data_IF_843681189780
#
_entry.id   IF_843681189780
#
_cell.length_a   1.000
_cell.length_b   1.000
_cell.length_c   1.000
_cell.angle_alpha   90.00
_cell.angle_beta   90.00
_cell.angle_gamma   90.00
#
_symmetry.space_group_name_H-M   'P 1'
#
loop_
_entity.id
_entity.type
_entity.pdbx_description
1 polymer ?
#
# COMPACT_ATOMS: atom_id res chain seq x y z
N UNK A 1 -1.93 -17.77 -20.24
CA UNK A 1 -1.23 -16.42 -19.66
C UNK A 1 -1.73 -16.03 -18.27
N UNK A 2 -1.10 -15.96 -17.70
CA UNK A 2 -1.71 -14.77 -16.11
C UNK A 2 -0.91 -13.94 -16.09
N UNK A 3 -1.80 -12.80 -15.72
CA UNK A 3 -0.99 -11.52 -15.16
C UNK A 3 -1.40 -11.27 -14.10
N UNK A 4 -0.91 -10.96 -12.65
CA UNK A 4 -1.13 -11.00 -11.31
C UNK A 4 -0.97 -9.98 -10.58
N UNK A 5 -1.24 -9.27 -10.00
CA UNK A 5 -1.23 -8.25 -9.03
C UNK A 5 -1.85 -8.22 -7.64
N UNK A 6 -1.16 -7.45 -6.95
CA UNK A 6 -1.78 -7.60 -5.19
C UNK A 6 -2.33 -6.45 -5.04
N UNK A 7 -3.49 -6.70 -4.47
CA UNK A 7 -4.87 -5.50 -4.24
C UNK A 7 -4.36 -4.64 -3.11
N UNK A 8 -3.95 -5.37 -1.72
CA UNK A 8 -3.82 -4.92 -0.68
C UNK A 8 -2.66 -4.63 -0.15
N UNK A 9 -2.76 -3.53 1.02
CA UNK A 9 -1.59 -3.21 1.67
C UNK A 9 -1.66 -3.80 3.52
N UNK A 10 -0.86 -3.50 4.37
CA UNK A 10 -0.66 -3.88 5.17
C UNK A 10 0.48 -2.39 5.93
N UNK A 11 -0.25 -1.42 7.05
CA UNK A 11 0.25 -0.57 7.56
C UNK A 11 -0.30 -0.77 9.45
N UNK A 12 0.73 -0.43 10.14
CA UNK A 12 0.52 0.06 11.57
C UNK A 12 -0.79 0.26 11.89
N UNK A 13 -0.88 1.67 11.05
CA UNK A 13 -2.39 2.39 11.36
C UNK A 13 -2.98 1.98 9.47
N UNK A 14 -3.75 1.29 9.84
CA UNK A 14 -4.41 0.42 8.77
C UNK A 14 -5.03 1.50 7.72
N UNK A 15 -5.66 2.33 8.57
CA UNK A 15 -6.64 3.62 7.64
C UNK A 15 -5.71 4.58 7.09
N UNK A 16 -4.53 4.61 7.02
CA UNK A 16 -3.42 4.81 6.06
C UNK A 16 -2.61 4.10 5.27
N UNK A 17 -2.61 3.03 5.26
CA UNK A 17 -2.28 2.05 4.12
C UNK A 17 -2.84 2.40 3.06
N UNK A 18 -1.83 3.12 1.92
CA UNK A 18 -2.33 3.36 0.68
C UNK A 18 -1.73 2.50 -0.30
N UNK A 19 -0.42 2.07 -0.05
CA UNK A 19 0.64 1.67 -0.86
C UNK A 19 0.15 2.26 -2.49
N UNK A 20 0.84 3.18 -2.48
CA UNK A 20 1.28 4.17 -3.87
C UNK A 20 1.92 3.27 -4.78
N UNK A 21 3.62 2.90 -4.38
CA UNK A 21 4.33 1.99 -5.34
C UNK A 21 4.02 0.42 -4.74
N UNK A 22 3.95 -0.16 -3.69
CA UNK A 22 4.31 -0.83 -3.37
C UNK A 22 3.32 -2.36 -4.20
N UNK A 23 2.08 -1.91 -4.19
CA UNK A 23 1.02 -2.56 -4.63
C UNK A 23 -0.30 -1.51 -6.14
N UNK A 24 0.02 -0.47 -5.80
CA UNK A 24 -0.71 0.58 -6.21
C UNK A 24 -0.18 0.78 -8.18
N UNK A 25 1.27 0.72 -8.25
CA UNK A 25 2.05 1.33 -9.08
C UNK A 25 1.66 -0.34 -10.36
N UNK A 26 1.51 -1.93 -9.49
CA UNK A 26 1.30 -2.72 -10.14
C UNK A 26 -0.69 -2.71 -10.60
N UNK A 27 -1.18 -2.44 -9.65
CA UNK A 27 -2.46 -2.43 -10.42
C UNK A 27 -2.91 -1.44 -11.43
N UNK A 28 -2.32 -0.30 -11.37
CA UNK A 28 -2.48 0.69 -12.33
C UNK A 28 -1.99 0.12 -13.62
N UNK A 29 -0.81 -0.32 -13.70
CA UNK A 29 -0.03 -1.52 -14.76
C UNK A 29 -1.30 -2.25 -15.54
N UNK A 30 -1.70 -3.28 -14.24
CA UNK A 30 -2.49 -4.37 -14.87
C UNK A 30 -4.11 -3.54 -15.57
N UNK A 31 -4.71 -2.74 -14.96
CA UNK A 31 -5.48 -2.06 -16.04
C UNK A 31 -5.47 -1.66 -16.67
N UNK A 32 -4.13 -0.93 -16.92
CA UNK A 32 -3.68 -0.29 -18.70
C UNK A 32 -3.34 -1.19 -19.48
N UNK A 33 -2.99 -2.34 -18.91
CA UNK A 33 -2.66 -3.46 -20.01
C UNK A 33 -3.54 -3.97 -20.35
N UNK A 34 -4.71 -4.77 -19.89
CA UNK A 34 -6.11 -4.76 -20.28
C UNK A 34 -6.72 -4.29 -21.17
N UNK A 35 -6.69 -2.50 -20.46
CA UNK A 35 -7.15 -1.62 -21.95
C UNK A 35 -6.47 -2.05 -22.90
N UNK A 36 -5.31 -1.93 -23.07
CA UNK A 36 -3.98 -2.05 -24.17
C UNK A 36 -5.16 -3.08 -25.12
N UNK A 37 -4.59 -4.51 -24.47
CA UNK A 37 -5.00 -5.82 -25.42
C UNK A 37 -6.66 -5.97 -25.39
N UNK A 38 -7.42 -4.96 -24.45
CA UNK A 38 -9.09 -5.51 -24.84
C UNK A 38 -8.99 -3.97 -26.54
N UNK A 39 -8.12 -3.41 -26.65
CA UNK A 39 -7.90 -2.95 -28.19
C UNK A 39 -7.23 -3.31 -29.24
N UNK A 40 -6.29 -3.88 -28.86
CA UNK A 40 -5.93 -5.46 -29.49
C UNK A 40 -6.44 -5.85 -30.17
N UNK A 41 -7.50 -6.85 -29.44
CA UNK A 41 -8.24 -8.04 -29.53
C UNK A 41 -9.69 -7.77 -29.65
N UNK A 42 -10.07 -6.15 -29.92
CA UNK A 42 -10.98 -5.86 -30.66
C UNK A 42 -11.23 -6.52 -32.31
N UNK A 43 -10.34 -6.26 -33.00
CA UNK A 43 -10.11 -7.02 -34.39
C UNK A 43 -10.53 -8.82 -33.75
N UNK A 44 -10.95 -9.72 -34.75
CA UNK A 44 -10.89 -10.89 -34.49
C UNK A 44 -9.24 -11.64 -35.26
N UNK A 45 -8.64 -10.70 -36.26
CA UNK A 45 -7.84 -10.84 -36.73
C UNK A 45 -6.45 -10.56 -36.21
N UNK A 46 -6.74 -10.08 -35.15
CA UNK A 46 -5.21 -10.03 -34.44
C UNK A 46 -5.49 -10.64 -32.86
N UNK A 47 -6.53 -11.54 -32.55
CA UNK A 47 -6.32 -12.44 -31.31
C UNK A 47 -5.50 -13.25 -31.74
N UNK A 48 -4.85 -13.54 -30.89
CA UNK A 48 -3.29 -13.91 -30.63
C UNK A 48 -3.84 -15.54 -29.89
N UNK A 49 -2.92 -16.93 -30.25
CA UNK A 49 -3.69 -18.44 -29.47
C UNK A 49 -3.57 -18.29 -28.12
N UNK A 50 -2.98 -17.01 -27.38
CA UNK A 50 -3.07 -17.27 -25.76
C UNK A 50 -3.63 -16.71 -25.48
N UNK A 51 -4.80 -16.70 -24.18
CA UNK A 51 -6.17 -16.36 -23.01
C UNK A 51 -5.20 -15.30 -22.66
N UNK A 52 -5.50 -14.60 -22.48
CA UNK A 52 -5.03 -13.59 -21.38
C UNK A 52 -6.04 -13.38 -20.12
N UNK A 53 -5.28 -13.71 -18.81
CA UNK A 53 -6.11 -13.74 -17.65
C UNK A 53 -5.39 -12.66 -16.73
N UNK A 54 -6.09 -11.82 -16.18
CA UNK A 54 -6.20 -10.48 -15.13
C UNK A 54 -6.28 -11.17 -13.99
N UNK A 55 -5.18 -11.17 -13.17
CA UNK A 55 -5.61 -11.51 -11.82
C UNK A 55 -5.09 -10.74 -10.59
N UNK A 56 -6.36 -9.81 -9.75
CA UNK A 56 -6.22 -8.87 -8.89
C UNK A 56 -6.48 -9.97 -7.54
N UNK A 57 -5.53 -9.94 -6.48
CA UNK A 57 -5.45 -10.82 -5.39
C UNK A 57 -5.36 -9.72 -4.35
N UNK A 58 -5.92 -10.64 -3.33
CA UNK A 58 -5.99 -10.03 -1.72
C UNK A 58 -5.36 -10.74 -1.18
N UNK A 59 -4.56 -10.88 0.25
CA UNK A 59 -3.90 -11.23 1.24
C UNK A 59 -2.41 -11.39 0.83
N UNK A 60 -1.93 -10.66 0.71
CA UNK A 60 -0.71 -10.15 -0.15
C UNK A 60 0.18 -10.19 1.20
N UNK A 61 0.47 -9.06 2.08
CA UNK A 61 1.07 -9.60 3.48
C UNK A 61 0.68 -10.68 4.25
N UNK A 62 -0.05 -11.54 3.83
CA UNK A 62 -0.47 -12.85 4.33
C UNK A 62 -0.25 -14.11 3.82
N UNK A 63 0.91 -13.90 3.57
CA UNK A 63 1.57 -14.94 2.30
C UNK A 63 0.66 -15.54 0.95
N UNK A 64 0.47 -13.90 0.52
CA UNK A 64 -0.33 -14.14 -0.81
C UNK A 64 -1.38 -14.91 -0.56
N UNK A 65 -2.20 -15.44 0.45
CA UNK A 65 -3.22 -16.12 0.47
C UNK A 65 -4.41 -15.89 -0.28
N UNK A 66 -5.05 -15.15 -0.88
CA UNK A 66 -6.17 -15.25 -1.93
C UNK A 66 -5.41 -15.74 -3.11
N UNK A 67 -3.92 -15.50 -3.47
CA UNK A 67 -3.79 -15.76 -4.74
C UNK A 67 -3.55 -17.95 -4.32
N UNK A 68 -2.99 -17.89 -2.91
CA UNK A 68 -3.24 -19.46 -2.84
C UNK A 68 -4.20 -20.13 -2.49
N UNK A 69 -5.57 -19.68 -2.17
CA UNK A 69 -6.75 -20.15 -2.19
C UNK A 69 -7.14 -20.17 -3.53
N UNK A 70 -7.35 -19.58 -4.44
CA UNK A 70 -7.79 -18.80 -6.13
C UNK A 70 -7.01 -20.09 -6.86
N UNK A 71 -5.72 -20.59 -6.84
CA UNK A 71 -4.81 -21.38 -7.27
C UNK A 71 -5.56 -22.66 -6.57
N UNK A 72 -5.68 -22.63 -5.17
CA UNK A 72 -6.31 -24.03 -4.96
C UNK A 72 -8.01 -24.43 -5.76
N UNK A 73 -8.20 -23.83 -5.65
CA UNK A 73 -9.77 -23.72 -5.98
C UNK A 73 -10.06 -23.71 -7.97
N UNK A 74 -8.72 -23.92 -8.68
CA UNK A 74 -8.38 -24.35 -10.25
C UNK A 74 -8.08 -25.61 -9.69
N UNK A 75 -9.27 -26.58 -10.67
CA UNK A 75 -8.64 -27.77 -11.28
C UNK A 75 -7.53 -27.94 -11.94
N UNK A 76 -7.20 -29.24 -11.73
CA UNK A 76 -5.76 -29.74 -12.03
C UNK A 76 -5.51 -29.39 -13.53
N UNK A 77 -6.64 -29.86 -14.31
CA UNK A 77 -6.27 -29.98 -15.62
C UNK A 77 -6.18 -28.47 -16.36
N UNK A 78 -6.84 -27.17 -15.01
CA UNK A 78 -6.92 -25.61 -15.55
C UNK A 78 -5.22 -25.37 -15.20
N UNK A 79 -5.05 -25.89 -14.30
CA UNK A 79 -3.57 -25.47 -13.86
C UNK A 79 -2.30 -26.03 -14.41
N UNK A 80 -2.60 -27.04 -15.46
CA UNK A 80 -1.77 -27.56 -16.23
C UNK A 80 -1.43 -26.91 -17.52
N UNK A 81 -2.76 -26.42 -17.76
CA UNK A 81 -2.75 -25.58 -19.23
C UNK A 81 -2.35 -24.04 -18.75
N UNK A 82 -1.84 -23.38 -17.85
CA UNK A 82 -1.34 -22.84 -17.72
C UNK A 82 0.33 -22.37 -17.92
N UNK A 83 0.51 -21.68 -18.81
CA UNK A 83 2.20 -22.02 -19.35
C UNK A 83 3.14 -20.66 -18.52
N UNK A 84 2.57 -19.64 -18.42
CA UNK A 84 3.02 -19.08 -16.78
C UNK A 84 2.21 -17.96 -16.84
N UNK A 85 3.07 -17.36 -15.68
CA UNK A 85 2.35 -16.42 -14.71
C UNK A 85 3.24 -15.26 -14.72
N UNK A 86 3.05 -13.84 -15.09
CA UNK A 86 3.68 -12.95 -14.88
C UNK A 86 2.84 -11.82 -13.81
N UNK A 87 3.71 -11.55 -12.49
CA UNK A 87 3.71 -11.06 -11.56
C UNK A 87 3.85 -9.71 -11.33
N UNK A 88 3.60 -8.40 -10.94
CA UNK A 88 3.73 -7.26 -10.73
C UNK A 88 3.74 -6.27 -9.32
N UNK A 89 4.89 -5.90 -8.82
CA UNK A 89 5.12 -5.37 -7.12
C UNK A 89 6.07 -4.65 -7.71
N UNK A 90 5.76 -3.08 -7.01
CA UNK A 90 6.76 -1.68 -6.42
C UNK A 90 7.10 -1.77 -7.83
N UNK A 91 6.45 -1.37 -9.12
CA UNK A 91 6.95 -0.67 -10.73
C UNK A 91 7.15 0.73 -10.66
N UNK A 92 6.91 1.17 -9.36
CA UNK A 92 6.75 2.89 -9.97
C UNK A 92 7.74 3.66 -9.39
N UNK A 93 9.23 3.52 -8.42
CA UNK A 93 9.98 4.20 -7.75
C UNK A 93 11.43 4.04 -8.34
N UNK A 94 11.78 2.98 -9.72
CA UNK A 94 12.62 2.50 -10.04
C UNK A 94 13.37 3.84 -11.51
N UNK A 95 14.69 3.60 -11.13
CA UNK A 95 15.53 4.57 -12.24
C UNK A 95 15.71 3.59 -13.48
N UNK A 96 17.11 3.18 -13.41
CA UNK A 96 17.03 2.38 -14.43
C UNK A 96 17.45 0.94 -14.88
N UNK A 97 17.33 0.37 -13.41
CA UNK A 97 17.25 -0.95 -13.18
C UNK A 97 15.94 -2.20 -12.83
N UNK A 98 15.48 -3.02 -13.72
CA UNK A 98 14.30 -4.07 -12.72
C UNK A 98 14.70 -5.48 -12.80
N UNK A 99 14.09 -5.80 -12.11
CA UNK A 99 13.96 -7.52 -11.31
C UNK A 99 13.43 -8.31 -11.65
N UNK A 100 13.79 -9.63 -12.31
CA UNK A 100 12.60 -10.43 -12.84
C UNK A 100 13.10 -11.25 -11.46
N UNK A 101 11.97 -11.81 -10.57
CA UNK A 101 12.74 -12.91 -9.69
C UNK A 101 11.67 -14.18 -10.07
N UNK A 102 12.45 -15.24 -9.79
CA UNK A 102 12.02 -16.40 -10.19
C UNK A 102 12.30 -17.46 -9.38
N UNK A 103 11.42 -18.48 -9.25
CA UNK A 103 11.35 -19.87 -8.05
C UNK A 103 11.82 -20.66 -8.73
N UNK A 104 11.87 -21.43 -9.58
CA UNK A 104 11.90 -22.15 -10.53
C UNK A 104 13.57 -21.81 -11.53
N UNK A 105 14.72 -22.90 -11.51
CA UNK A 105 15.54 -23.01 -11.87
C UNK A 105 15.31 -22.29 -13.63
N UNK A 106 16.62 -21.25 -13.93
CA UNK A 106 16.54 -20.34 -15.51
C UNK A 106 16.91 -21.45 -16.60
N UNK A 107 16.87 -22.81 -16.34
CA UNK A 107 17.14 -23.35 -17.12
C UNK A 107 15.73 -24.17 -17.94
N UNK A 108 15.10 -24.11 -17.30
CA UNK A 108 13.66 -23.80 -17.81
C UNK A 108 13.17 -23.05 -19.20
N UNK A 109 12.44 -23.41 -20.23
CA UNK A 109 12.41 -23.12 -21.68
C UNK A 109 11.08 -21.69 -21.54
N UNK A 110 10.31 -22.32 -20.51
CA UNK A 110 9.20 -20.97 -20.30
C UNK A 110 10.33 -19.45 -19.56
N UNK A 111 11.07 -20.06 -18.92
CA UNK A 111 11.60 -19.01 -18.20
C UNK A 111 13.02 -18.31 -19.02
N UNK A 112 13.12 -18.78 -19.56
CA UNK A 112 14.60 -17.89 -20.81
C UNK A 112 13.46 -17.41 -21.44
N UNK A 113 12.58 -17.65 -22.23
CA UNK A 113 11.53 -17.23 -22.98
C UNK A 113 10.87 -15.71 -22.55
N UNK A 114 10.66 -15.73 -21.10
CA UNK A 114 10.36 -15.08 -20.24
C UNK A 114 11.40 -13.91 -19.95
N UNK A 115 12.41 -13.99 -19.75
CA UNK A 115 13.69 -13.08 -19.19
C UNK A 115 14.05 -13.01 -21.22
N UNK A 116 14.08 -13.72 -21.92
CA UNK A 116 15.25 -12.88 -23.27
C UNK A 116 13.66 -11.87 -23.85
N UNK A 117 12.08 -12.29 -23.88
CA UNK A 117 11.49 -11.42 -24.08
C UNK A 117 11.66 -9.74 -23.41
N UNK A 118 11.66 -10.27 -22.26
CA UNK A 118 11.75 -8.77 -21.35
C UNK A 118 12.96 -8.06 -21.43
N UNK A 119 14.07 -8.99 -21.50
CA UNK A 119 15.20 -8.14 -21.78
C UNK A 119 15.80 -7.77 -23.05
N UNK A 120 14.61 -8.40 -23.98
CA UNK A 120 14.99 -7.65 -25.54
C UNK A 120 14.49 -6.23 -25.73
N UNK A 121 13.13 -6.15 -25.26
CA UNK A 121 12.22 -5.04 -25.30
C UNK A 121 12.83 -3.91 -24.61
N UNK A 122 13.90 -4.61 -22.72
CA UNK A 122 14.10 -3.67 -22.19
C UNK A 122 15.54 -2.62 -22.55
N UNK A 123 16.21 -3.21 -23.69
CA UNK A 123 17.18 -2.99 -24.10
C UNK A 123 17.23 -2.01 -25.25
N UNK A 124 15.81 -2.12 -25.85
CA UNK A 124 15.05 -0.83 -27.05
C UNK A 124 14.69 0.36 -26.29
N UNK A 125 14.16 -0.03 -25.06
CA UNK A 125 13.33 0.82 -24.39
C UNK A 125 14.80 1.99 -23.37
N UNK A 126 16.01 1.43 -23.27
CA UNK A 126 17.05 2.08 -22.95
C UNK A 126 17.40 1.49 -21.37
N UNK A 127 16.89 0.57 -20.91
CA UNK A 127 17.23 0.02 -19.60
C UNK A 127 17.32 -1.51 -19.15
N UNK A 128 17.79 -1.84 -18.03
CA UNK A 128 18.14 -3.30 -18.24
C UNK A 128 17.58 -3.74 -17.18
N UNK A 129 16.97 -5.21 -17.80
CA UNK A 129 16.49 -5.96 -16.39
C UNK A 129 17.05 -7.15 -16.19
N UNK A 130 17.07 -7.56 -14.95
CA UNK A 130 18.11 -8.55 -13.94
C UNK A 130 17.39 -9.68 -13.65
N UNK A 131 18.02 -10.84 -14.11
CA UNK A 131 17.35 -12.00 -13.58
C UNK A 131 17.77 -12.39 -12.09
N UNK A 132 17.19 -12.76 -11.07
CA UNK A 132 17.09 -13.31 -10.07
C UNK A 132 16.36 -14.90 -9.70
N UNK A 133 17.21 -15.92 -9.24
CA UNK A 133 16.89 -16.75 -8.58
C UNK A 133 17.41 -17.02 -7.37
N UNK A 134 15.81 -17.91 -7.05
CA UNK A 134 15.66 -18.07 -5.55
C UNK A 134 14.82 -19.31 -5.67
N UNK A 135 15.73 -20.46 -4.88
CA UNK A 135 14.67 -21.89 -4.89
C UNK A 135 14.04 -21.53 -3.75
N UNK A 136 12.68 -22.49 -3.73
CA UNK A 136 11.89 -22.37 -2.75
C UNK A 136 12.06 -23.80 -1.53
N UNK A 137 11.81 -22.78 -0.78
CA UNK A 137 11.90 -23.82 0.23
C UNK A 137 10.12 -24.09 0.99
N UNK A 138 9.91 -25.74 0.40
CA UNK A 138 8.45 -25.90 0.55
C UNK A 138 7.96 -25.96 2.17
N UNK A 139 8.94 -26.15 3.35
CA UNK A 139 8.69 -26.33 4.71
C UNK A 139 8.64 -24.70 5.61
N UNK A 140 9.20 -23.80 4.52
CA UNK A 140 9.07 -22.46 5.06
C UNK A 140 7.44 -22.31 4.53
N UNK A 141 6.41 -21.84 5.90
CA UNK A 141 5.23 -21.56 5.75
C UNK A 141 5.21 -20.12 5.29
N UNK A 142 6.52 -18.90 5.10
CA UNK A 142 6.21 -17.80 4.83
C UNK A 142 6.90 -17.58 3.58
N UNK A 143 6.05 -16.64 2.58
CA UNK A 143 6.00 -16.55 1.26
C UNK A 143 6.56 -14.69 1.15
N UNK A 144 7.79 -14.73 0.53
CA UNK A 144 8.34 -13.38 0.07
C UNK A 144 7.61 -12.99 -1.03
N UNK A 145 7.41 -13.33 -2.54
CA UNK A 145 7.05 -12.96 -3.60
C UNK A 145 5.63 -13.89 -4.17
N UNK A 146 4.61 -13.87 -4.86
CA UNK A 146 3.36 -13.68 -5.19
C UNK A 146 4.00 -15.32 -6.48
N UNK A 147 4.50 -15.00 -7.11
CA UNK A 147 5.22 -16.11 -7.99
C UNK A 147 5.96 -17.19 -7.21
N UNK A 148 6.16 -17.35 -5.95
CA UNK A 148 6.46 -18.71 -5.14
C UNK A 148 5.00 -19.14 -5.00
N UNK A 149 3.92 -18.92 -4.92
CA UNK A 149 2.73 -19.82 -4.45
C UNK A 149 2.28 -20.63 -5.69
N UNK A 150 2.60 -19.94 -7.19
CA UNK A 150 2.27 -20.06 -8.32
C UNK A 150 3.53 -21.72 -8.30
N UNK A 151 4.59 -21.38 -8.13
CA UNK A 151 5.73 -22.53 -7.79
C UNK A 151 5.25 -23.76 -6.90
N UNK A 152 4.68 -23.18 -5.67
CA UNK A 152 4.01 -24.64 -4.81
C UNK A 152 3.50 -25.45 -5.61
N UNK A 153 2.43 -24.96 -6.67
CA UNK A 153 1.38 -25.46 -7.31
C UNK A 153 1.89 -25.95 -8.47
N UNK A 154 3.40 -26.08 -8.73
CA UNK A 154 4.16 -26.61 -10.30
C UNK A 154 3.56 -25.58 -11.36
N UNK A 155 3.29 -24.53 -11.28
CA UNK A 155 2.90 -23.37 -12.23
C UNK A 155 4.23 -22.58 -12.53
N UNK A 156 4.65 -22.51 -13.43
CA UNK A 156 5.82 -21.31 -14.34
C UNK A 156 5.13 -20.10 -13.83
N UNK A 157 6.13 -18.81 -13.34
CA UNK A 157 5.64 -17.68 -12.63
C UNK A 157 6.86 -17.36 -12.39
N UNK A 158 6.79 -15.44 -12.97
CA UNK A 158 7.81 -14.47 -12.35
C UNK A 158 7.40 -13.50 -11.82
N UNK A 159 7.95 -12.50 -10.62
CA UNK A 159 7.53 -11.47 -10.39
C UNK A 159 8.50 -10.13 -10.75
N UNK A 160 8.07 -9.26 -11.82
CA UNK A 160 8.82 -8.16 -11.79
C UNK A 160 8.93 -6.91 -10.40
N UNK A 161 9.95 -6.52 -10.32
CA UNK A 161 10.00 -5.61 -9.54
C UNK A 161 10.59 -4.81 -9.41
N UNK A 162 10.83 -3.64 -8.98
CA UNK A 162 12.17 -2.59 -8.51
C UNK A 162 12.73 -3.56 -7.29
N UNK A 163 12.46 -3.60 -6.91
CA UNK A 163 13.20 -4.60 -5.24
C UNK A 163 13.90 -5.52 -5.68
N UNK A 164 15.62 -5.80 -5.03
CA UNK A 164 16.29 -6.75 -5.77
C UNK A 164 16.11 -7.92 -4.68
N UNK A 165 15.93 -7.22 -3.70
CA UNK A 165 15.30 -8.64 -2.63
C UNK A 165 13.95 -8.08 -1.95
N UNK A 166 13.04 -9.05 -1.98
CA UNK A 166 11.69 -9.17 -0.85
C UNK A 166 11.74 -9.04 0.15
N UNK A 167 10.63 -7.65 0.27
CA UNK A 167 10.89 -6.77 1.96
C UNK A 167 10.47 -7.79 2.50
N UNK A 168 10.97 -7.67 3.88
CA UNK A 168 10.26 -8.11 5.06
C UNK A 168 8.81 -7.33 5.38
N UNK A 169 7.74 -8.13 6.43
CA UNK A 169 6.95 -7.75 6.86
C UNK A 169 6.84 -6.57 7.04
N UNK A 170 6.25 -5.51 6.91
CA UNK A 170 6.32 -4.13 7.46
C UNK A 170 7.76 -3.09 7.09
N UNK A 171 8.87 -3.76 6.48
CA UNK A 171 9.74 -3.28 6.61
C UNK A 171 9.93 -2.02 5.11
N UNK A 172 9.27 -2.42 3.61
CA UNK A 172 8.64 -1.69 2.88
C UNK A 172 7.38 -1.49 2.01
N UNK A 173 6.34 -3.28 2.42
CA UNK A 173 5.36 -3.17 1.89
C UNK A 173 4.72 -3.07 3.77
N UNK A 174 4.02 -1.28 3.74
CA UNK A 174 3.49 -1.07 4.93
C UNK A 174 4.39 0.03 5.37
N UNK A 175 5.16 0.74 4.79
CA UNK A 175 5.92 1.92 4.93
C UNK A 175 4.65 3.47 4.98
N UNK A 176 5.04 4.02 5.94
CA UNK A 176 4.32 5.34 5.88
C UNK A 176 4.92 6.43 4.83
N UNK A 177 5.80 6.22 4.16
CA UNK A 177 6.86 6.92 3.10
C UNK A 177 5.83 6.54 2.13
N UNK A 178 5.03 5.63 1.66
CA UNK A 178 4.45 5.04 0.77
C UNK A 178 3.54 5.58 -0.04
N UNK A 179 3.57 6.67 -0.38
CA UNK A 179 2.58 8.08 -0.57
C UNK A 179 2.81 8.18 -2.59
N UNK A 180 2.20 9.36 -2.73
CA UNK A 180 2.10 9.63 -4.29
C UNK A 180 3.33 10.11 -4.42
N UNK A 181 3.83 11.30 -3.70
CA UNK A 181 5.13 12.05 -4.09
C UNK A 181 6.13 11.23 -4.31
N UNK A 182 6.22 9.92 -4.04
CA UNK A 182 7.39 9.18 -4.19
C UNK A 182 7.41 8.14 -5.12
N UNK A 183 6.24 8.27 -6.16
CA UNK A 183 5.96 7.56 -7.59
C UNK A 183 6.38 8.05 -8.34
N UNK A 184 7.05 7.59 -9.93
CA UNK A 184 7.26 8.25 -10.68
C UNK A 184 6.68 7.78 -11.64
N UNK A 185 5.62 9.02 -12.26
CA UNK A 185 4.63 8.71 -13.11
C UNK A 185 5.40 8.18 -14.90
N UNK A 186 6.41 8.00 -15.07
CA UNK A 186 7.40 8.03 -16.10
C UNK A 186 7.52 6.46 -16.07
N UNK A 187 7.73 6.33 -14.85
CA UNK A 187 8.94 4.78 -14.72
C UNK A 187 7.11 3.30 -14.73
N UNK A 188 6.41 4.14 -14.39
CA UNK A 188 5.24 3.56 -14.65
C UNK A 188 4.97 2.85 -15.89
N UNK A 189 4.64 4.31 -16.78
CA UNK A 189 4.39 3.71 -18.27
C UNK A 189 5.33 3.52 -18.67
N UNK A 190 6.77 3.46 -18.47
CA UNK A 190 7.54 2.58 -19.09
C UNK A 190 7.66 1.43 -18.87
N UNK A 191 7.01 0.77 -17.66
CA UNK A 191 6.54 -0.64 -17.33
C UNK A 191 5.69 -1.07 -17.92
N UNK A 192 4.49 -0.66 -18.07
CA UNK A 192 3.68 -1.34 -18.89
C UNK A 192 3.99 -1.42 -20.24
N UNK A 193 4.56 -0.33 -21.16
CA UNK A 193 5.59 -0.87 -22.30
C UNK A 193 5.82 -1.65 -22.39
N UNK A 194 7.00 -2.05 -21.45
CA UNK A 194 7.92 -3.10 -21.15
C UNK A 194 6.64 -4.48 -20.92
N UNK A 195 6.09 -4.65 -20.21
CA UNK A 195 5.10 -5.85 -20.23
C UNK A 195 4.18 -6.16 -21.06
N UNK A 196 3.82 -4.92 -21.58
CA UNK A 196 2.64 -5.22 -22.87
C UNK A 196 3.29 -6.03 -23.92
N UNK A 197 4.47 -5.08 -24.50
CA UNK A 197 5.31 -5.20 -25.54
C UNK A 197 5.86 -6.36 -25.49
N UNK A 198 6.12 -6.79 -24.35
CA UNK A 198 6.90 -8.65 -24.32
C UNK A 198 6.27 -9.52 -24.28
N UNK A 199 4.47 -9.49 -23.61
CA UNK A 199 3.77 -10.70 -23.79
C UNK A 199 3.62 -10.16 -25.26
N UNK A 200 2.96 -9.32 -25.84
CA UNK A 200 2.57 -9.38 -27.02
C UNK A 200 3.46 -10.00 -28.24
N UNK A 201 4.62 -9.46 -27.96
CA UNK A 201 5.81 -10.18 -29.13
C UNK A 201 5.83 -12.15 -28.52
N UNK A 202 5.50 -12.15 -27.65
CA UNK A 202 5.66 -13.48 -27.51
C UNK A 202 4.34 -14.48 -27.79
N UNK A 203 2.98 -13.63 -27.59
CA UNK A 203 1.98 -13.84 -28.33
C UNK A 203 1.85 -14.27 -29.65
N UNK A 204 2.38 -14.07 -30.56
CA UNK A 204 2.11 -13.49 -31.96
C UNK A 204 3.85 -13.92 -32.32
N UNK A 205 4.73 -14.80 -31.68
CA UNK A 205 6.00 -15.19 -32.16
C UNK A 205 7.18 -14.43 -32.83
N UNK A 206 6.99 -13.24 -32.47
CA UNK A 206 7.93 -12.39 -32.52
C UNK A 206 9.57 -11.94 -32.27
N UNK A 207 10.54 -12.49 -32.50
CA UNK A 207 11.59 -12.12 -32.00
C UNK A 207 12.55 -11.48 -32.17
N UNK A 208 11.86 -10.71 -33.26
CA UNK A 208 13.00 -9.40 -33.88
C UNK A 208 13.08 -8.35 -33.05
N UNK A 209 14.49 -7.79 -33.24
CA UNK A 209 14.61 -6.25 -32.50
C UNK A 209 13.84 -5.20 -33.98
N UNK A 210 12.99 -4.55 -32.91
CA UNK A 210 12.28 -2.96 -34.41
C UNK A 210 11.36 -3.34 -34.09
N UNK A 211 10.41 -4.38 -33.84
CA UNK A 211 9.00 -4.79 -34.01
C UNK A 211 7.59 -3.60 -32.71
N UNK A 212 7.94 -2.93 -32.22
CA UNK A 212 6.72 -2.05 -31.69
C UNK A 212 5.19 -2.27 -31.98
N UNK A 213 4.74 -3.12 -31.40
CA UNK A 213 3.01 -2.74 -31.19
C UNK A 213 2.70 -2.36 -30.57
N UNK A 214 3.08 -1.32 -29.36
CA UNK A 214 2.22 -0.56 -28.61
C UNK A 214 2.91 0.92 -28.69
N UNK A 215 3.24 1.49 -30.00
CA UNK A 215 4.33 2.48 -30.50
C UNK A 215 3.12 3.70 -29.94
N UNK A 216 3.86 4.44 -29.33
CA UNK A 216 3.50 5.86 -28.67
C UNK A 216 2.54 7.11 -29.60
N UNK A 217 2.67 6.53 -30.80
CA UNK A 217 2.29 7.87 -32.19
C UNK A 217 0.97 7.13 -32.49
N UNK A 218 1.09 5.92 -31.99
CA UNK A 218 -0.56 4.99 -32.27
C UNK A 218 -1.99 5.30 -31.43
N UNK A 219 -2.38 5.00 -32.27
CA UNK A 219 -4.15 4.19 -31.13
C UNK A 219 -3.64 3.96 -30.39
N UNK A 220 -2.64 2.52 -30.02
CA UNK A 220 -2.44 1.51 -29.27
C UNK A 220 -1.51 1.96 -28.41
N UNK A 221 -0.84 3.50 -28.10
CA UNK A 221 -0.08 3.88 -26.75
C UNK A 221 -0.83 3.97 -25.29
N UNK A 222 0.48 3.98 -24.52
CA UNK A 222 -0.32 3.86 -23.40
C UNK A 222 -0.65 5.08 -22.96
N UNK A 223 -1.84 5.42 -22.45
CA UNK A 223 -3.16 6.89 -21.72
C UNK A 223 -1.81 7.19 -20.81
N UNK A 224 -1.17 8.34 -20.39
CA UNK A 224 -0.74 9.01 -19.07
C UNK A 224 -1.92 9.09 -18.39
N UNK A 225 -3.04 9.87 -18.91
CA UNK A 225 -4.11 10.58 -18.07
C UNK A 225 -4.52 9.15 -17.35
N UNK A 226 -4.74 7.99 -18.16
CA UNK A 226 -5.49 6.79 -17.74
C UNK A 226 -4.88 6.46 -15.91
N UNK A 227 -3.49 6.02 -16.53
CA UNK A 227 -2.22 5.66 -15.22
C UNK A 227 -2.26 7.03 -14.55
N UNK A 228 -2.64 8.26 -14.53
CA UNK A 228 -2.29 9.35 -13.53
C UNK A 228 -3.69 9.18 -12.85
N UNK A 229 -4.91 9.13 -13.53
CA UNK A 229 -6.27 9.45 -12.79
C UNK A 229 -6.50 7.77 -12.28
N UNK A 230 -6.01 7.08 -11.93
CA UNK A 230 -5.97 5.46 -10.80
C UNK A 230 -5.10 5.41 -10.13
N UNK A 231 -3.88 6.03 -10.31
CA UNK A 231 -2.84 6.34 -9.66
C UNK A 231 -3.66 6.71 -8.28
N UNK A 232 -3.96 8.40 -8.58
CA UNK A 232 -4.46 9.17 -7.61
C UNK A 232 -5.74 8.70 -6.75
N UNK A 233 -6.30 8.20 -7.19
CA UNK A 233 -7.47 7.06 -6.56
C UNK A 233 -7.12 6.37 -5.82
N UNK A 234 -5.94 5.19 -6.17
CA UNK A 234 -5.37 4.04 -5.41
C UNK A 234 -4.32 4.77 -4.25
N UNK A 235 -3.72 5.94 -4.14
CA UNK A 235 -3.13 6.83 -3.19
C UNK A 235 -3.66 7.76 -2.40
N UNK A 236 -4.98 7.35 -2.65
CA UNK A 236 -5.94 8.34 -1.43
C UNK A 236 -6.70 7.15 -0.60
N UNK A 237 -7.02 6.11 -1.27
CA UNK A 237 -7.56 5.03 -0.91
C UNK A 237 -7.37 4.17 0.25
N UNK A 238 -7.39 4.17 1.44
CA UNK A 238 -6.95 2.80 2.62
C UNK A 238 -7.05 1.72 2.29
N UNK A 239 -6.17 0.60 1.91
CA UNK A 239 -6.78 -0.80 1.13
C UNK A 239 -6.04 -1.70 2.35
N UNK A 240 -6.90 -2.26 3.04
CA UNK A 240 -6.28 -3.64 4.00
C UNK A 240 -7.22 -4.97 4.11
N UNK A 241 -6.97 -5.94 3.53
CA UNK A 241 -7.76 -7.04 2.97
C UNK A 241 -8.55 -7.36 3.95
N UNK A 242 -8.81 -8.02 5.23
CA UNK A 242 -9.43 -8.26 6.68
C UNK A 242 -10.63 -6.52 6.65
N UNK A 243 -10.22 -5.18 6.31
CA UNK A 243 -10.98 -4.73 6.79
C UNK A 243 -12.00 -3.76 5.37
N UNK A 244 -12.01 -4.65 4.38
CA UNK A 244 -12.74 -4.36 2.81
C UNK A 244 -14.15 -5.08 2.79
N UNK A 245 -14.90 -4.08 2.83
CA UNK A 245 -16.02 -4.60 2.53
C UNK A 245 -16.65 -5.56 1.64
N UNK A 246 -17.97 -6.66 1.53
CA UNK A 246 -17.86 -7.69 0.41
C UNK A 246 -18.29 -6.17 -0.99
N UNK A 247 -18.86 -5.23 -0.33
CA UNK A 247 -19.71 -4.12 -1.28
C UNK A 247 -18.21 -2.83 -1.28
N UNK A 248 -17.59 -2.98 -1.11
CA UNK A 248 -16.42 -1.80 -1.07
C UNK A 248 -16.30 -1.25 -2.47
N UNK A 249 -16.79 0.00 -2.16
CA UNK A 249 -16.72 1.43 -3.68
C UNK A 249 -15.26 1.00 -4.30
N UNK A 250 -13.92 1.05 -3.45
CA UNK A 250 -13.46 0.81 -4.82
C UNK A 250 -12.78 -0.38 -5.08
N UNK A 251 -13.41 -1.56 -4.78
CA UNK A 251 -13.47 -2.65 -5.29
C UNK A 251 -14.70 -2.93 -6.49
N UNK A 252 -15.83 -2.37 -6.44
CA UNK A 252 -16.82 -2.39 -7.44
C UNK A 252 -16.36 -1.34 -8.67
N UNK A 253 -15.30 -0.24 -8.09
CA UNK A 253 -14.78 0.24 -9.41
C UNK A 253 -13.89 -0.48 -10.56
N UNK A 254 -12.82 -1.05 -9.65
CA UNK A 254 -12.01 -2.09 -10.43
C UNK A 254 -12.62 -2.90 -11.17
N UNK A 255 -13.58 -3.88 -10.46
CA UNK A 255 -14.76 -4.43 -11.25
C UNK A 255 -15.58 -3.86 -12.60
N UNK A 256 -15.73 -3.12 -12.56
CA UNK A 256 -16.59 -2.13 -13.64
C UNK A 256 -15.27 -1.77 -14.32
N UNK A 257 -14.17 -1.08 -14.11
CA UNK A 257 -13.30 -0.65 -15.36
C UNK A 257 -12.64 -2.20 -15.82
N UNK A 258 -12.38 -3.06 -15.13
CA UNK A 258 -12.25 -4.69 -15.62
C UNK A 258 -13.54 -4.92 -16.73
N UNK A 259 -14.73 -4.72 -16.43
CA UNK A 259 -15.57 -5.66 -17.29
C UNK A 259 -15.85 -4.67 -18.41
N UNK A 260 -15.29 -3.83 -18.34
CA UNK A 260 -15.34 -2.59 -19.85
C UNK A 260 -14.35 -2.99 -20.40
N UNK A 261 -13.08 -3.68 -20.31
CA UNK A 261 -11.98 -3.98 -21.06
C UNK A 261 -11.84 -5.71 -21.22
N UNK A 262 -12.52 -6.35 -20.63
CA UNK A 262 -12.22 -7.61 -20.41
C UNK A 262 -14.24 -8.67 -20.92
N UNK A 263 -13.84 -9.47 -21.61
CA UNK A 263 -15.26 -10.44 -21.73
C UNK A 263 -16.16 -10.95 -20.56
N UNK A 264 -15.34 -11.10 -19.62
CA UNK A 264 -15.55 -11.56 -18.12
C UNK A 264 -14.96 -11.46 -16.95
N UNK A 265 -15.40 -10.97 -15.78
CA UNK A 265 -15.54 -10.76 -14.72
C UNK A 265 -15.90 -11.41 -13.35
N UNK A 266 -15.19 -12.16 -12.98
CA UNK A 266 -15.41 -12.79 -11.58
C UNK A 266 -15.16 -12.18 -10.26
N UNK A 267 -15.63 -12.14 -9.62
CA UNK A 267 -15.39 -11.51 -8.09
C UNK A 267 -15.50 -12.82 -6.95
N UNK A 268 -14.17 -13.10 -6.43
CA UNK A 268 -14.42 -13.91 -5.23
C UNK A 268 -13.86 -13.31 -3.66
N UNK A 269 -14.96 -14.07 -3.26
CA UNK A 269 -15.11 -13.59 -1.40
C UNK A 269 -14.68 -14.46 -0.84
N UNK A 270 -13.15 -14.96 -0.23
CA UNK A 270 -12.73 -16.11 0.65
C UNK A 270 -12.40 -15.23 2.16
N UNK A 271 -12.66 -15.71 3.15
CA UNK A 271 -12.19 -15.62 4.68
C UNK A 271 -11.10 -15.40 4.85
N UNK A 272 -9.79 -14.88 5.06
CA UNK A 272 -8.55 -15.08 5.35
C UNK A 272 -8.39 -16.30 6.49
N UNK A 273 -7.88 -17.00 6.50
CA UNK A 273 -7.56 -18.14 7.29
C UNK A 273 -7.06 -17.70 8.30
N UNK A 274 -7.78 -18.39 9.48
CA UNK A 274 -6.93 -17.78 11.09
C UNK A 274 -6.25 -17.29 11.80
N UNK A 275 -4.85 -16.89 10.98
CA UNK A 275 -3.66 -17.06 11.18
C UNK A 275 -3.54 -15.69 12.15
N UNK A 276 -4.44 -14.66 11.72
CA UNK A 276 -4.34 -13.04 12.20
C UNK A 276 -5.80 -12.67 12.96
N UNK A 277 -5.62 -12.45 14.07
CA UNK A 277 -7.19 -11.78 14.60
C UNK A 277 -6.74 -10.25 14.46
N UNK A 278 -7.51 -9.75 13.75
CA UNK A 278 -7.97 -8.11 13.48
C UNK A 278 -8.72 -7.57 14.90
N UNK A 279 -8.26 -6.48 15.11
CA UNK A 279 -8.60 -5.21 16.05
C UNK A 279 -9.30 -4.26 15.09
N UNK A 280 -10.64 -4.20 15.27
CA UNK A 280 -11.25 -3.68 14.68
C UNK A 280 -11.37 -1.90 14.39
N UNK A 281 -10.57 -1.31 15.40
CA UNK A 281 -10.40 -0.26 15.33
C UNK A 281 -9.87 1.20 14.74
N UNK A 282 -10.35 1.35 13.81
CA UNK A 282 -9.45 2.24 12.60
C UNK A 282 -9.76 3.51 12.94
N UNK A 283 -10.79 4.09 13.94
CA UNK A 283 -10.85 5.15 14.18
C UNK A 283 -10.57 5.42 16.15
N UNK A 284 -10.44 6.34 16.33
CA UNK A 284 -9.99 6.68 17.87
C UNK A 284 -10.37 7.81 18.10
N UNK A 285 -11.01 8.36 19.59
CA UNK A 285 -11.20 9.84 19.37
C UNK A 285 -10.19 10.26 20.94
N UNK A 286 -9.08 11.28 20.56
CA UNK A 286 -8.32 11.53 21.45
C UNK A 286 -9.28 12.76 21.93
N UNK A 287 -9.69 12.35 23.14
CA UNK A 287 -9.99 13.46 24.38
C UNK A 287 -8.76 13.74 24.76
N UNK A 288 -8.00 15.48 24.17
CA UNK A 288 -7.32 16.05 25.01
C UNK A 288 -7.81 16.48 26.23
N UNK A 289 -7.14 16.85 27.21
CA UNK A 289 -7.94 17.54 28.27
C UNK A 289 -6.66 18.02 28.85
N UNK A 290 -6.73 19.62 29.19
CA UNK A 290 -6.00 20.26 29.98
C UNK A 290 -6.53 20.50 31.18
N UNK A 291 -5.42 19.34 32.11
CA UNK A 291 -5.20 19.56 33.31
C UNK A 291 -5.14 20.91 34.25
N UNK A 292 -6.20 20.99 35.15
CA UNK A 292 -6.36 22.08 36.40
C UNK A 292 -5.25 22.79 36.11
N UNK A 293 -4.85 24.06 35.79
CA UNK A 293 -3.96 25.10 35.61
C UNK A 293 -3.46 25.26 37.63
N UNK A 294 -2.35 25.85 37.60
CA UNK A 294 -1.59 25.75 39.00
C UNK A 294 -2.75 27.34 39.46
N UNK A 295 -3.00 28.23 38.83
CA UNK A 295 -3.93 29.24 38.80
C UNK A 295 -5.36 29.12 39.00
N UNK A 296 -5.89 27.79 38.83
CA UNK A 296 -7.00 28.00 39.57
C UNK A 296 -6.87 27.58 41.79
N UNK A 297 -5.51 26.81 41.99
CA UNK A 297 -5.38 26.75 43.05
C UNK A 297 -4.76 28.02 43.68
N UNK A 298 -3.76 28.65 43.02
CA UNK A 298 -3.73 29.99 43.78
C UNK A 298 -4.94 30.55 43.84
N UNK A 299 -6.14 31.01 42.98
CA UNK A 299 -6.98 31.58 42.76
C UNK A 299 -7.68 31.06 44.22
N UNK A 300 -7.85 29.38 44.04
CA UNK A 300 -8.83 29.18 45.40
C UNK A 300 -8.42 29.89 46.35
N UNK A 301 -6.68 29.41 46.68
CA UNK A 301 -6.17 29.85 48.15
C UNK A 301 -6.30 31.57 48.26
N UNK A 302 -6.33 32.24 47.45
CA UNK A 302 -6.43 33.63 47.33
C UNK A 302 -7.82 33.90 47.99
N UNK A 303 -9.31 33.77 47.31
CA UNK A 303 -10.28 33.25 47.92
C UNK A 303 -10.50 32.74 49.15
N UNK A 304 -9.81 32.19 49.61
CA UNK A 304 -10.16 31.40 50.65
C UNK A 304 -9.29 32.34 51.92
N UNK A 305 -8.32 32.45 51.52
CA UNK A 305 -7.32 33.36 52.21
C UNK A 305 -7.86 35.11 52.58
N UNK A 306 -8.84 35.26 51.49
CA UNK A 306 -9.35 36.91 51.91
C UNK A 306 -10.71 36.43 52.44
N UNK A 307 -11.20 35.29 52.49
CA UNK A 307 -12.54 34.94 53.41
C UNK A 307 -12.04 35.44 54.52
N UNK A 308 -11.06 34.70 55.28
CA UNK A 308 -10.26 33.99 56.23
C UNK A 308 -10.18 35.23 57.02
N UNK A 309 -9.61 36.70 55.85
CA UNK A 309 -9.02 37.36 56.59
C UNK A 309 -10.48 38.57 56.87
N UNK A 310 -11.55 38.45 56.17
CA UNK A 310 -12.32 38.98 56.23
C UNK A 310 -13.25 38.74 57.68
N UNK A 311 -13.15 37.69 57.69
CA UNK A 311 -14.42 37.18 58.76
C UNK A 311 -13.24 37.15 60.16
N UNK A 312 -12.39 36.92 60.20
CA UNK A 312 -11.26 37.09 61.25
C UNK A 312 -11.13 39.15 61.76
N UNK A 313 -11.24 39.40 60.96
CA UNK A 313 -11.67 41.25 60.96
C UNK A 313 -12.98 41.51 61.43
N UNK A 314 -14.02 41.09 61.20
CA UNK A 314 -15.41 41.15 61.37
C UNK A 314 -15.56 40.47 62.84
N UNK A 315 -15.35 39.37 63.06
CA UNK A 315 -15.08 38.92 64.61
C UNK A 315 -14.09 39.72 65.16
N UNK A 316 -13.16 40.81 64.87
CA UNK A 316 -12.41 41.42 66.18
C UNK A 316 -12.70 42.47 65.96
N UNK A 317 -13.43 43.31 65.13
CA UNK A 317 -14.04 44.52 65.10
C UNK A 317 -15.38 44.42 66.00
N UNK A 318 -16.18 43.11 66.14
CA UNK A 318 -17.06 42.67 66.96
C UNK A 318 -17.22 42.62 68.00
N UNK A 319 -16.02 42.29 68.27
CA UNK A 319 -15.64 41.94 70.17
C UNK A 319 -14.87 42.40 70.53
N UNK A 320 -14.12 43.33 70.18
CA UNK A 320 -12.63 44.50 70.58
C UNK A 320 -12.72 45.56 70.46
N UNK A 321 -13.56 46.54 69.26
CA UNK A 321 -13.77 47.50 68.80
C UNK A 321 -12.62 47.68 67.83
N UNK A 322 -12.92 48.55 66.57
CA UNK A 322 -12.25 49.04 65.65
C UNK A 322 -10.80 49.73 65.97
N UNK A 323 -10.41 50.28 67.40
CA UNK A 323 -9.15 50.72 67.46
C UNK A 323 -7.95 49.40 67.93
N UNK A 324 -8.44 48.45 68.27
CA UNK A 324 -6.96 47.81 68.73
C UNK A 324 -7.02 46.59 67.46
N UNK A 325 -7.92 46.29 66.56
CA UNK A 325 -7.53 45.77 65.18
C UNK A 325 -6.28 46.85 64.57
N UNK A 326 -6.51 48.32 64.45
CA UNK A 326 -5.44 49.02 64.01
C UNK A 326 -4.58 49.06 64.85
N UNK A 327 -4.37 48.80 66.25
CA UNK A 327 -2.94 48.78 67.02
C UNK A 327 -2.26 47.62 66.59
N UNK A 328 -3.14 46.55 66.74
CA UNK A 328 -2.44 45.27 66.02
C UNK A 328 -1.29 45.19 64.98
N UNK A 329 -1.54 45.63 63.74
CA UNK A 329 -0.97 46.29 62.65
C UNK A 329 -0.07 47.43 63.33
N UNK A 330 0.43 48.35 63.91
CA UNK A 330 0.84 49.19 64.41
C UNK A 330 2.67 48.83 64.79
N UNK A 331 3.52 49.12 64.08
CA UNK A 331 4.89 48.74 65.20
C UNK A 331 4.63 49.68 66.68
N UNK A 332 5.17 48.79 67.60
CA UNK A 332 5.80 49.53 68.85
C UNK A 332 6.38 50.62 68.48
N UNK A 333 6.29 51.71 69.48
CA UNK A 333 6.79 52.69 69.14
C UNK A 333 8.82 52.84 69.44
N UNK A 334 9.65 52.80 68.52
CA UNK A 334 10.98 52.44 69.01
C UNK A 334 11.85 53.35 70.62
N UNK A 335 12.17 52.12 71.58
CA UNK A 335 11.73 52.81 72.73
C UNK A 335 13.95 53.51 72.96
N UNK A 336 13.61 55.15 72.66
CA UNK A 336 14.74 55.85 72.83
C UNK A 336 15.63 55.20 74.13
N UNK A 337 17.04 54.76 74.09
CA UNK A 337 17.81 54.38 74.76
C UNK A 337 18.64 55.83 75.54
N UNK A 338 18.06 55.99 77.20
CA UNK A 338 18.63 56.98 77.37
C UNK A 338 20.17 56.42 77.89
N UNK A 339 21.43 56.45 77.33
CA UNK A 339 22.19 56.10 78.28
C UNK A 339 23.08 57.67 79.19
N UNK A 340 23.00 57.32 80.52
CA UNK A 340 23.56 57.85 81.66
C UNK A 340 23.55 59.28 81.91
#
# INVERSE_FOLDING_TARGET
MILCVQFDNILYLQALSVGSDSNGSGIVALLEIARLFSLLYSNPKTRGRYNLLFGLTSGGPYNYNGTHKWLRSLDQRLRESIDYAVCLNSIGAWDDKLWIHVSKPPENANIKQIFEGFSSVAEELGFEVNLKHKKINMSNPRVAWEHEQFSRLRVTAATLSELSVASELLESAGGLSDSRPFVNEIAIIRSIKLVAESIARHIYGHQGKNVQIFADESSLAVNPSYVHAWLDILSRTPRVAPFLLKNDPLVMALKKDLADHTDEVNVQHEVLDGMFTFYDSTKAKLNVYQVASVTFDLLLLLVLGSYLIVLFSFLVITTKGLDDLINLFRRPPSRKIKTA
#
